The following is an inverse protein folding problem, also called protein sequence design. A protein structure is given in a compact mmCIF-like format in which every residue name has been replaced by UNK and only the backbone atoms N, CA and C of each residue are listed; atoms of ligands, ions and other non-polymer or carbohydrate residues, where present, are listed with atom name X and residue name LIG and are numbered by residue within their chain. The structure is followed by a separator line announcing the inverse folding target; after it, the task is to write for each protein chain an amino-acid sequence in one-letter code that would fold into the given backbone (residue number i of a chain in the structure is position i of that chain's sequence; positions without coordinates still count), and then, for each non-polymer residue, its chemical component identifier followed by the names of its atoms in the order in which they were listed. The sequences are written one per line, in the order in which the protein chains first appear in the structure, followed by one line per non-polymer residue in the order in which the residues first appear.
data_IF_132212663491
#
_entry.id   IF_132212663491
#
_cell.length_a   1.000
_cell.length_b   1.000
_cell.length_c   1.000
_cell.angle_alpha   90.00
_cell.angle_beta   90.00
_cell.angle_gamma   90.00
#
_symmetry.space_group_name_H-M   'P 1'
#
loop_
_entity.id
_entity.type
_entity.pdbx_description
1 polymer ?
#
# COMPACT_ATOMS: atom_id res chain seq x y z
N UNK A 1 -2.62 -31.01 -4.52
CA UNK A 1 -3.77 -30.46 -4.56
C UNK A 1 -3.61 -28.88 -3.77
N UNK A 2 -2.60 -28.98 -2.76
CA UNK A 2 -2.34 -27.52 -2.07
C UNK A 2 -1.37 -26.32 -2.78
N UNK A 3 -0.78 -26.91 -3.24
CA UNK A 3 -0.15 -26.35 -4.47
C UNK A 3 -0.68 -25.38 -5.28
N UNK A 4 -1.88 -25.67 -5.47
CA UNK A 4 -2.88 -24.25 -6.48
C UNK A 4 -2.91 -23.46 -5.40
N UNK A 5 -3.36 -22.90 -4.36
CA UNK A 5 -3.56 -22.29 -3.77
C UNK A 5 -2.57 -21.21 -3.09
N UNK A 6 -0.96 -21.84 -3.35
CA UNK A 6 -0.15 -21.17 -3.06
C UNK A 6 0.60 -20.86 -4.32
N UNK A 7 0.06 -21.03 -5.14
CA UNK A 7 0.75 -20.65 -6.62
C UNK A 7 -0.46 -19.17 -7.44
N UNK A 8 -1.42 -18.96 -6.56
CA UNK A 8 -2.12 -18.20 -6.72
C UNK A 8 -1.92 -16.74 -5.21
N UNK A 9 -1.07 -17.21 -4.57
CA UNK A 9 -0.93 -16.08 -3.65
C UNK A 9 -0.28 -14.76 -4.03
N UNK A 10 0.96 -14.86 -4.77
CA UNK A 10 1.07 -13.34 -6.09
C UNK A 10 0.36 -12.80 -6.29
N UNK A 11 -0.77 -13.70 -7.23
CA UNK A 11 -2.13 -12.89 -8.12
C UNK A 11 -3.17 -12.46 -6.85
N UNK A 12 -2.99 -13.21 -5.81
CA UNK A 12 -4.12 -12.63 -4.28
C UNK A 12 -4.05 -11.41 -4.10
N UNK A 13 -1.96 -11.27 -3.97
CA UNK A 13 -1.34 -9.96 -2.96
C UNK A 13 -1.62 -8.93 -3.99
N UNK A 14 -1.09 -8.81 -5.66
CA UNK A 14 -1.61 -8.28 -6.41
C UNK A 14 -3.32 -7.67 -6.53
N UNK A 15 -4.47 -8.18 -6.25
CA UNK A 15 -5.90 -7.95 -6.31
C UNK A 15 -5.87 -7.00 -5.15
N UNK A 16 -5.40 -7.60 -3.82
CA UNK A 16 -5.17 -7.55 -2.38
C UNK A 16 -4.28 -5.31 -2.69
N UNK A 17 -3.54 -5.50 -3.27
CA UNK A 17 -2.84 -3.93 -3.27
C UNK A 17 -3.79 -3.07 -4.34
N UNK A 18 -4.67 -3.85 -5.26
CA UNK A 18 -5.45 -2.61 -5.85
C UNK A 18 -5.63 -1.41 -5.48
N UNK A 19 -6.70 -1.59 -4.08
CA UNK A 19 -6.91 -0.31 -3.49
C UNK A 19 -5.99 0.63 -3.16
N UNK A 20 -4.90 0.39 -2.95
CA UNK A 20 -3.69 0.91 -2.62
C UNK A 20 -3.59 2.41 -3.57
N UNK A 21 -3.27 1.31 -5.08
CA UNK A 21 -3.05 2.60 -6.34
C UNK A 21 -4.09 3.26 -6.65
N UNK A 22 -5.44 2.85 -6.47
CA UNK A 22 -6.19 3.71 -7.09
C UNK A 22 -6.46 4.50 -5.61
N UNK A 23 -6.45 4.49 -4.78
CA UNK A 23 -6.47 5.97 -3.51
C UNK A 23 -5.20 7.16 -4.05
N UNK A 24 -4.17 6.29 -4.29
CA UNK A 24 -2.41 6.96 -4.76
C UNK A 24 -3.76 8.19 -6.31
N UNK A 25 -4.06 7.59 -7.19
CA UNK A 25 -4.29 8.10 -8.44
C UNK A 25 -5.37 9.08 -8.13
N UNK A 26 -6.65 9.02 -7.05
CA UNK A 26 -7.54 9.76 -6.85
C UNK A 26 -6.71 11.00 -6.01
N UNK A 27 -5.92 10.92 -4.94
CA UNK A 27 -5.26 11.49 -4.50
C UNK A 27 -4.68 12.43 -5.28
N UNK A 28 -4.08 12.26 -6.38
CA UNK A 28 -3.26 12.87 -7.62
C UNK A 28 -4.40 13.73 -8.46
N UNK A 29 -5.54 13.02 -8.73
CA UNK A 29 -6.50 13.57 -9.47
C UNK A 29 -7.26 15.20 -8.95
N UNK A 30 -7.21 14.76 -7.12
CA UNK A 30 -7.74 16.25 -6.42
C UNK A 30 -6.38 17.12 -6.37
N UNK A 31 -5.02 16.73 -6.86
CA UNK A 31 -4.35 17.96 -6.97
C UNK A 31 -4.62 19.29 -7.82
N UNK A 32 -4.23 20.52 -7.62
CA UNK A 32 -4.28 21.49 -8.43
C UNK A 32 -3.60 21.28 -9.70
N UNK A 33 -2.75 20.55 -9.93
CA UNK A 33 -2.28 20.35 -11.34
C UNK A 33 -2.30 18.78 -11.99
N UNK A 34 -3.90 18.11 -11.60
CA UNK A 34 -4.28 16.75 -11.67
C UNK A 34 -3.39 15.84 -12.69
N UNK A 35 -3.35 16.79 -14.44
CA UNK A 35 -3.13 16.26 -15.51
C UNK A 35 -1.41 15.57 -15.38
N UNK A 36 -0.90 16.62 -15.31
CA UNK A 36 0.95 16.57 -14.95
C UNK A 36 1.24 15.79 -13.49
N UNK A 37 0.34 15.47 -12.48
CA UNK A 37 0.63 14.74 -11.41
C UNK A 37 0.34 13.42 -11.60
N UNK A 38 -1.11 13.05 -12.60
CA UNK A 38 -1.50 11.97 -13.10
C UNK A 38 -0.47 11.26 -14.27
N UNK A 39 -0.21 11.59 -14.56
CA UNK A 39 1.39 11.08 -15.76
C UNK A 39 2.57 11.01 -15.06
N UNK A 40 3.03 11.94 -14.41
CA UNK A 40 4.19 11.92 -13.50
C UNK A 40 3.82 10.22 -12.44
N UNK A 41 2.75 10.20 -12.11
CA UNK A 41 1.98 9.17 -11.22
C UNK A 41 2.30 7.64 -12.11
N UNK A 42 2.08 7.79 -13.16
CA UNK A 42 1.66 6.69 -13.84
C UNK A 42 2.91 5.92 -14.41
N UNK A 43 3.90 7.13 -14.86
CA UNK A 43 5.25 6.83 -15.55
C UNK A 43 6.23 6.27 -13.84
N UNK A 44 5.99 6.78 -13.08
CA UNK A 44 6.68 6.38 -11.58
C UNK A 44 5.81 4.83 -11.02
N UNK A 45 5.01 4.66 -11.41
CA UNK A 45 4.24 3.61 -11.07
C UNK A 45 4.85 2.16 -11.40
N UNK A 46 4.56 2.74 -13.08
CA UNK A 46 4.91 1.90 -13.84
C UNK A 46 6.65 1.33 -14.33
N UNK A 47 7.45 2.51 -14.08
CA UNK A 47 8.78 2.28 -13.97
C UNK A 47 9.24 1.51 -12.31
N UNK A 48 8.12 1.73 -11.39
CA UNK A 48 8.61 0.93 -10.24
C UNK A 48 8.52 -0.21 -10.34
N UNK A 49 7.29 -0.86 -11.35
CA UNK A 49 6.52 -2.09 -11.51
C UNK A 49 7.59 -2.67 -11.98
N UNK A 50 8.20 -2.34 -12.99
CA UNK A 50 9.30 -2.95 -14.39
C UNK A 50 10.82 -3.00 -13.65
N UNK A 51 11.29 -1.94 -12.82
CA UNK A 51 12.23 -1.90 -12.28
C UNK A 51 12.20 -2.94 -10.41
N UNK A 52 11.31 -3.11 -10.19
CA UNK A 52 11.10 -4.04 -8.64
C UNK A 52 10.78 -5.41 -9.60
N UNK A 53 10.34 -5.76 -10.49
CA UNK A 53 10.20 -6.85 -11.56
C UNK A 53 11.48 -7.67 -12.24
N UNK A 54 12.38 -6.28 -12.60
CA UNK A 54 13.37 -6.85 -13.21
C UNK A 54 14.65 -7.22 -11.83
N UNK A 55 14.52 -6.07 -10.90
CA UNK A 55 15.19 -6.63 -9.73
C UNK A 55 15.52 -7.63 -9.32
N UNK A 56 14.04 -8.20 -9.00
CA UNK A 56 13.72 -9.73 -8.15
C UNK A 56 14.24 -10.68 -8.71
N UNK A 57 14.13 -10.23 -10.56
CA UNK A 57 14.53 -11.44 -11.20
C UNK A 57 15.81 -11.41 -11.40
N UNK A 58 16.68 -10.28 -11.47
CA UNK A 58 18.04 -10.43 -11.23
C UNK A 58 18.47 -10.84 -10.27
N UNK A 59 17.89 -10.56 -9.03
CA UNK A 59 18.01 -11.13 -7.51
C UNK A 59 18.05 -12.26 -7.31
N UNK A 60 17.07 -13.02 -7.64
CA UNK A 60 16.52 -14.49 -7.59
C UNK A 60 17.22 -15.41 -8.91
N UNK A 61 17.68 -14.85 -10.11
CA UNK A 61 18.41 -15.75 -10.74
C UNK A 61 20.15 -15.60 -10.20
N UNK A 62 20.81 -14.48 -9.58
CA UNK A 62 21.54 -14.18 -8.64
C UNK A 62 22.03 -15.42 -7.94
N UNK A 63 20.74 -15.61 -6.79
CA UNK A 63 20.79 -16.36 -5.94
C UNK A 63 20.71 -18.09 -6.39
N UNK A 64 20.79 -18.45 -7.75
CA UNK A 64 20.13 -19.55 -8.03
C UNK A 64 19.43 -20.69 -7.26
N UNK A 65 18.14 -20.03 -7.42
CA UNK A 65 16.74 -20.98 -6.27
C UNK A 65 16.26 -21.36 -7.93
N UNK A 66 17.32 -22.29 -8.73
CA UNK A 66 16.94 -23.49 -9.64
C UNK A 66 16.80 -24.89 -8.90
N UNK A 67 16.25 -25.28 -8.06
CA UNK A 67 15.84 -26.72 -7.81
C UNK A 67 16.95 -27.17 -6.32
N UNK A 68 17.20 -26.37 -5.94
CA UNK A 68 17.94 -27.19 -4.69
C UNK A 68 17.06 -28.11 -4.13
N UNK A 69 17.01 -29.20 -4.07
CA UNK A 69 16.17 -30.56 -3.56
C UNK A 69 15.95 -29.91 -1.86
N UNK A 70 17.04 -29.57 -1.56
CA UNK A 70 17.02 -29.06 0.19
C UNK A 70 17.05 -27.60 0.31
N UNK A 71 16.19 -26.65 0.65
CA UNK A 71 16.12 -25.37 0.99
C UNK A 71 17.27 -24.92 1.84
N UNK A 72 17.92 -23.82 1.50
CA UNK A 72 18.20 -24.10 2.99
C UNK A 72 17.85 -23.30 4.00
N UNK A 73 17.97 -23.32 5.73
CA UNK A 73 17.17 -23.25 6.64
C UNK A 73 16.98 -21.61 6.84
N UNK A 74 18.17 -20.66 5.97
CA UNK A 74 17.33 -19.62 6.09
C UNK A 74 16.52 -18.40 5.07
N UNK A 75 16.27 -19.71 4.44
CA UNK A 75 15.20 -19.31 3.35
C UNK A 75 13.81 -19.17 3.98
N UNK A 76 13.15 -19.89 4.22
CA UNK A 76 12.10 -20.35 5.84
C UNK A 76 12.01 -19.30 6.91
N UNK A 77 13.53 -18.84 7.42
CA UNK A 77 13.41 -18.05 8.14
C UNK A 77 13.14 -16.07 7.84
N UNK A 78 13.65 -16.22 6.41
CA UNK A 78 13.14 -14.69 5.55
C UNK A 78 11.94 -14.45 5.59
N UNK A 79 11.32 -15.89 5.05
CA UNK A 79 9.63 -16.06 4.86
C UNK A 79 9.45 -15.63 5.85
N UNK A 80 9.56 -15.68 6.95
CA UNK A 80 8.62 -15.87 8.33
C UNK A 80 8.84 -14.35 8.71
N UNK A 81 10.13 -13.78 8.76
CA UNK A 81 10.45 -12.67 9.07
C UNK A 81 9.83 -11.56 8.01
N UNK A 82 9.55 -11.73 7.02
CA UNK A 82 8.86 -10.99 5.74
C UNK A 82 7.21 -10.89 6.46
N UNK A 83 6.71 -12.04 6.38
CA UNK A 83 5.54 -12.52 7.21
C UNK A 83 5.39 -11.73 8.32
N UNK A 84 5.79 -12.03 9.40
CA UNK A 84 5.70 -11.51 10.65
C UNK A 84 6.03 -9.74 10.38
N UNK A 85 6.44 -9.11 9.76
CA UNK A 85 6.54 -7.64 9.20
C UNK A 85 5.58 -7.05 8.11
N UNK A 86 5.54 -8.13 7.51
CA UNK A 86 3.54 -7.29 6.81
C UNK A 86 2.72 -7.34 7.72
N UNK A 87 2.73 -8.43 8.93
CA UNK A 87 1.58 -8.74 9.91
C UNK A 87 1.39 -7.83 10.75
N UNK A 88 3.01 -7.36 11.13
CA UNK A 88 3.03 -5.97 11.81
C UNK A 88 2.70 -5.37 11.34
N UNK A 89 2.89 -4.25 10.21
CA UNK A 89 3.04 -3.05 9.19
C UNK A 89 1.02 -3.15 9.67
N UNK A 90 0.42 -4.23 8.95
CA UNK A 90 -0.66 -4.54 8.75
C UNK A 90 -1.68 -3.87 9.58
N UNK A 91 -1.41 -4.70 10.98
CA UNK A 91 -1.72 -4.47 12.65
C UNK A 91 -1.26 -3.10 12.72
N UNK A 92 -0.32 -2.49 12.72
CA UNK A 92 -0.03 -1.32 13.10
C UNK A 92 -1.09 0.10 12.30
N UNK A 93 -1.04 -0.02 11.13
CA UNK A 93 -1.89 0.90 9.97
C UNK A 93 -3.68 0.43 10.49
N UNK A 94 -3.97 -0.36 10.70
CA UNK A 94 -4.69 -0.92 11.11
C UNK A 94 -5.47 -0.22 12.55
N UNK A 95 -4.57 -0.03 12.99
CA UNK A 95 -4.45 0.48 14.41
C UNK A 95 -4.47 2.14 14.88
N UNK A 96 -4.10 1.92 13.63
CA UNK A 96 -3.83 3.54 13.29
C UNK A 96 -4.74 4.35 12.25
N UNK A 97 -5.25 3.36 11.53
CA UNK A 97 -6.58 4.05 11.10
C UNK A 97 -7.92 4.05 11.94
N UNK A 98 -8.06 3.19 13.04
CA UNK A 98 -8.87 3.58 14.00
C UNK A 98 -9.36 4.97 14.33
N UNK A 99 -8.28 6.08 14.87
CA UNK A 99 -8.11 7.18 15.25
C UNK A 99 -8.79 8.20 14.41
N UNK A 100 -8.91 7.89 13.10
CA UNK A 100 -9.22 8.73 12.22
C UNK A 100 -10.60 8.50 11.70
N UNK A 101 -11.18 7.00 11.93
CA UNK A 101 -12.33 6.04 11.21
C UNK A 101 -13.71 6.57 12.73
N UNK A 102 -13.15 6.60 13.80
CA UNK A 102 -14.07 6.61 14.58
C UNK A 102 -14.39 8.37 15.01
N UNK A 103 -13.48 9.17 14.52
CA UNK A 103 -13.85 10.53 14.37
C UNK A 103 -14.84 11.22 13.60
N UNK A 104 -14.98 10.77 12.39
CA UNK A 104 -15.87 10.61 11.18
C UNK A 104 -17.26 9.61 11.79
N UNK A 105 -16.83 8.67 12.44
CA UNK A 105 -17.83 8.08 12.40
C UNK A 105 -19.06 8.22 13.57
N UNK A 106 -18.19 8.92 14.29
CA UNK A 106 -19.13 9.91 15.77
C UNK A 106 -19.79 11.12 15.64
N UNK A 107 -19.43 11.46 13.91
CA UNK A 107 -20.14 13.24 13.45
C UNK A 107 -21.65 12.75 13.38
N UNK A 108 -22.36 13.10 13.44
CA UNK A 108 -24.26 13.13 13.24
C UNK A 108 -24.83 13.86 12.42
N UNK A 109 -24.21 15.00 12.99
CA UNK A 109 -24.51 16.81 11.77
C UNK A 109 -23.82 17.38 10.76
N UNK A 110 -24.31 17.74 9.46
CA UNK A 110 -23.23 17.97 8.06
C UNK A 110 -22.15 19.64 8.99
N UNK A 111 -22.65 20.23 9.81
CA UNK A 111 -22.17 21.04 10.45
C UNK A 111 -20.86 20.68 11.64
N UNK A 112 -20.58 20.11 11.94
CA UNK A 112 -19.94 19.18 12.96
C UNK A 112 -18.10 18.75 12.09
N UNK A 113 -18.56 18.20 10.94
CA UNK A 113 -17.80 18.06 9.86
C UNK A 113 -17.20 19.47 9.46
N UNK A 114 -17.81 20.40 9.10
CA UNK A 114 -17.22 21.59 9.03
C UNK A 114 -16.54 22.29 9.51
N UNK A 115 -16.75 22.48 11.05
CA UNK A 115 -16.36 22.82 12.44
C UNK A 115 -15.28 21.72 12.36
N UNK A 116 -14.94 20.65 12.38
CA UNK A 116 -13.67 20.05 12.11
C UNK A 116 -12.34 20.12 11.25
N UNK A 117 -12.97 20.78 10.03
CA UNK A 117 -12.30 21.05 8.69
C UNK A 117 -11.38 22.27 8.98
N UNK A 118 -9.73 22.29 8.79
CA UNK A 118 -8.86 23.14 8.63
C UNK A 118 -9.29 24.42 8.71
N UNK A 119 -9.61 24.65 7.61
CA UNK A 119 -10.54 25.61 6.79
C UNK A 119 -10.91 26.73 7.71
N UNK A 120 -12.14 26.12 9.00
CA UNK A 120 -12.73 26.97 9.51
C UNK A 120 -11.48 27.99 11.10
N UNK A 121 -10.76 27.53 11.41
CA UNK A 121 -9.88 27.86 12.11
C UNK A 121 -8.73 29.16 11.38
N UNK A 122 -8.87 29.33 10.11
CA UNK A 122 -7.91 30.44 9.46
C UNK A 122 -8.74 31.90 8.79
N UNK A 123 -10.24 31.72 9.29
CA UNK A 123 -11.45 32.96 9.07
C UNK A 123 -11.35 33.16 10.72
N UNK A 124 -11.50 32.60 11.65
CA UNK A 124 -11.85 32.65 13.03
C UNK A 124 -10.24 33.37 13.55
N UNK A 125 -8.78 33.74 12.61
CA UNK A 125 -8.07 34.25 12.99
C UNK A 125 -7.55 35.88 12.42
N UNK A 126 -8.41 36.26 11.34
CA UNK A 126 -8.72 37.30 10.49
C UNK A 126 -10.08 38.08 10.75
N UNK A 127 -10.53 37.79 11.40
CA UNK A 127 -12.24 38.97 12.17
C UNK A 127 -11.93 38.96 13.42
#
# INVERSE_FOLDING_TARGET
MGSLLLQQIPLALGIIMSPLAVVAVVAVLFSERARINSIAYLIGWYLGIVVALAGSYVILTALQVHQRTHPPLWVPVIHLVLGATLLAGAWFVYSRSRRGVQAMAAAVAPGDVVAAAPSAAEDAAIG
#
